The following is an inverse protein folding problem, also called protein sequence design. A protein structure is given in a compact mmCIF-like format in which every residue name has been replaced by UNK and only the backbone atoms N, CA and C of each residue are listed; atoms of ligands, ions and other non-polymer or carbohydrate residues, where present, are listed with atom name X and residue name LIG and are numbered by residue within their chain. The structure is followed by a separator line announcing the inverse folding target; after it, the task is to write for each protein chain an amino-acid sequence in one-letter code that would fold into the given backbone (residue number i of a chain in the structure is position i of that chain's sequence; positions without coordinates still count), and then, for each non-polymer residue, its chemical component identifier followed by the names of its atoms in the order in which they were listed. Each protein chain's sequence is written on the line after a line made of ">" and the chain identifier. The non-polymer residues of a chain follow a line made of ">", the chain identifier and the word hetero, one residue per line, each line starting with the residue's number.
data_IF_820496433640
#
_entry.id   IF_820496433640
#
_cell.length_a   1.000
_cell.length_b   1.000
_cell.length_c   1.000
_cell.angle_alpha   90.00
_cell.angle_beta   90.00
_cell.angle_gamma   90.00
#
_symmetry.space_group_name_H-M   'P 1'
#
loop_
_entity.id
_entity.type
_entity.pdbx_description
1 polymer ?
#
# COMPACT_ATOMS: atom_id res chain seq x y z
N UNK A 1 12.17 -45.54 2.00
CA UNK A 1 10.70 -46.06 1.15
C UNK A 1 10.71 -44.54 0.14
N UNK A 2 10.92 -44.81 -1.08
CA UNK A 2 11.41 -43.32 -1.98
C UNK A 2 9.93 -42.92 -2.66
N UNK A 3 9.58 -41.58 -2.58
CA UNK A 3 8.16 -41.34 -2.96
C UNK A 3 8.31 -41.76 -4.75
N UNK A 4 8.29 -42.33 -5.52
CA UNK A 4 8.20 -41.97 -6.91
C UNK A 4 7.88 -40.79 -7.28
N UNK A 5 8.35 -40.06 -8.51
CA UNK A 5 8.49 -38.86 -8.54
C UNK A 5 6.35 -39.19 -9.95
N UNK A 6 5.12 -38.37 -9.86
CA UNK A 6 4.61 -38.59 -10.45
C UNK A 6 4.11 -38.81 -12.14
N UNK A 7 3.85 -39.95 -12.59
CA UNK A 7 4.07 -40.54 -14.17
C UNK A 7 3.93 -39.07 -15.07
N UNK A 8 3.15 -38.14 -14.82
CA UNK A 8 3.48 -36.81 -15.72
C UNK A 8 4.78 -36.47 -15.92
N UNK A 9 5.28 -36.56 -14.70
CA UNK A 9 6.62 -35.27 -14.45
C UNK A 9 7.72 -35.47 -15.71
N UNK A 10 8.08 -36.60 -16.32
CA UNK A 10 8.69 -37.11 -17.48
C UNK A 10 8.11 -36.18 -18.52
N UNK A 11 7.15 -35.98 -18.81
CA UNK A 11 6.71 -35.78 -20.03
C UNK A 11 6.70 -34.48 -20.18
N UNK A 12 6.24 -33.50 -18.98
CA UNK A 12 6.04 -32.29 -18.92
C UNK A 12 7.84 -31.50 -18.77
N UNK A 13 8.80 -32.28 -18.37
CA UNK A 13 10.35 -32.06 -18.50
C UNK A 13 10.73 -31.95 -19.63
N UNK A 14 10.28 -33.01 -20.51
CA UNK A 14 10.26 -33.20 -21.98
C UNK A 14 10.00 -31.68 -22.83
N UNK A 15 8.64 -31.70 -22.61
CA UNK A 15 8.17 -30.61 -23.23
C UNK A 15 8.88 -28.84 -23.12
N UNK A 16 8.83 -28.88 -21.55
CA UNK A 16 9.98 -27.56 -21.48
C UNK A 16 11.38 -27.35 -21.91
N UNK A 17 12.09 -28.68 -22.13
CA UNK A 17 13.04 -28.28 -22.72
C UNK A 17 12.92 -28.63 -23.87
N UNK A 18 12.32 -28.60 -24.79
CA UNK A 18 11.90 -28.85 -26.32
C UNK A 18 11.34 -27.39 -26.40
N UNK A 19 10.69 -26.56 -25.78
CA UNK A 19 10.43 -25.46 -26.07
C UNK A 19 11.69 -24.35 -25.44
N UNK A 20 13.00 -24.44 -25.26
CA UNK A 20 13.65 -24.25 -24.36
C UNK A 20 13.73 -23.32 -23.22
N UNK A 21 12.47 -23.94 -21.96
CA UNK A 21 12.40 -23.69 -21.14
C UNK A 21 13.49 -24.19 -19.81
N UNK A 22 14.14 -23.67 -19.23
CA UNK A 22 15.34 -24.44 -18.19
C UNK A 22 14.42 -24.78 -17.20
N UNK A 23 14.69 -25.94 -16.95
CA UNK A 23 13.67 -26.59 -15.56
C UNK A 23 14.66 -26.99 -14.41
N UNK A 24 14.34 -25.98 -13.14
CA UNK A 24 14.87 -26.49 -12.08
C UNK A 24 14.42 -27.58 -11.15
N UNK A 25 14.80 -28.52 -10.04
CA UNK A 25 14.28 -29.02 -9.15
C UNK A 25 14.89 -28.45 -7.98
N UNK A 26 13.52 -28.47 -7.16
CA UNK A 26 13.79 -27.78 -5.30
C UNK A 26 13.51 -29.13 -4.79
N UNK A 27 13.85 -29.69 -3.61
CA UNK A 27 13.80 -30.85 -3.18
C UNK A 27 14.27 -30.44 -1.51
N UNK A 28 13.90 -31.02 -0.74
CA UNK A 28 14.29 -31.03 0.50
C UNK A 28 14.83 -32.44 0.78
N UNK A 29 14.53 -33.70 -0.23
CA UNK A 29 15.52 -34.79 -0.01
C UNK A 29 16.99 -34.65 -0.07
N UNK A 30 17.35 -35.76 0.77
CA UNK A 30 19.23 -36.02 0.40
C UNK A 30 19.53 -36.11 -0.85
N UNK A 31 20.80 -35.52 -0.84
CA UNK A 31 21.46 -34.94 -2.49
C UNK A 31 20.84 -36.72 -3.35
N UNK A 32 21.37 -37.81 -3.01
CA UNK A 32 21.47 -38.95 -3.26
C UNK A 32 20.38 -39.38 -4.05
N UNK A 33 19.28 -38.69 -3.52
CA UNK A 33 17.47 -39.56 -3.89
C UNK A 33 16.97 -37.82 -4.38
N UNK A 34 17.40 -36.67 -3.79
CA UNK A 34 17.59 -35.82 -5.20
C UNK A 34 17.56 -36.17 -6.67
N UNK A 35 18.74 -36.11 -6.54
CA UNK A 35 19.90 -37.11 -7.37
C UNK A 35 19.07 -37.69 -8.62
N UNK A 36 18.57 -39.28 -8.05
CA UNK A 36 17.84 -39.75 -8.79
C UNK A 36 16.71 -39.83 -8.73
N UNK A 37 16.16 -38.50 -8.49
CA UNK A 37 14.27 -37.96 -8.82
C UNK A 37 14.87 -37.39 -9.97
N UNK A 38 15.86 -36.65 -10.30
CA UNK A 38 15.97 -36.15 -10.92
C UNK A 38 16.71 -36.33 -12.36
N UNK A 39 17.27 -37.26 -12.13
CA UNK A 39 17.66 -38.07 -13.30
C UNK A 39 16.13 -39.41 -14.15
N UNK A 40 15.85 -39.34 -12.95
CA UNK A 40 14.54 -40.71 -13.47
C UNK A 40 13.59 -39.83 -14.00
N UNK A 41 13.39 -38.11 -13.98
CA UNK A 41 12.50 -37.56 -14.35
C UNK A 41 12.69 -36.58 -15.91
N UNK A 42 14.39 -37.09 -15.62
CA UNK A 42 15.31 -35.97 -16.70
C UNK A 42 15.71 -34.73 -16.82
N UNK A 43 15.40 -34.17 -16.05
CA UNK A 43 16.06 -32.83 -15.40
C UNK A 43 17.25 -32.90 -15.88
N UNK A 44 18.02 -33.69 -15.50
CA UNK A 44 19.82 -34.00 -15.53
C UNK A 44 20.41 -35.23 -16.39
N UNK A 45 21.29 -35.29 -16.88
CA UNK A 45 21.37 -36.19 -18.04
C UNK A 45 22.21 -37.58 -16.97
N UNK A 46 22.09 -38.87 -17.26
CA UNK A 46 22.69 -39.91 -16.83
C UNK A 46 24.61 -39.78 -16.99
N UNK A 47 24.90 -39.68 -15.69
CA UNK A 47 26.33 -39.12 -15.52
C UNK A 47 26.84 -37.79 -15.74
N UNK A 48 26.08 -36.99 -15.52
CA UNK A 48 26.12 -35.40 -14.69
C UNK A 48 26.71 -35.19 -13.23
N UNK A 49 27.99 -34.85 -13.47
CA UNK A 49 28.27 -34.75 -12.19
C UNK A 49 27.62 -33.40 -11.19
N UNK A 50 27.13 -33.22 -10.36
CA UNK A 50 26.45 -32.16 -9.03
C UNK A 50 27.98 -31.35 -9.32
N UNK A 51 27.73 -29.68 -8.97
CA UNK A 51 29.04 -29.28 -8.39
C UNK A 51 30.04 -29.64 -7.04
N UNK A 52 29.07 -30.58 -6.10
CA UNK A 52 30.13 -31.10 -5.11
C UNK A 52 30.37 -32.24 -5.24
N UNK A 53 30.03 -33.24 -6.37
CA UNK A 53 30.69 -34.07 -6.84
C UNK A 53 32.21 -33.93 -7.58
N UNK A 54 32.03 -32.77 -8.49
CA UNK A 54 33.14 -31.81 -9.03
C UNK A 54 34.03 -31.78 -8.35
N UNK A 55 33.79 -30.76 -6.69
CA UNK A 55 34.31 -30.32 -5.98
C UNK A 55 35.56 -31.26 -5.23
N UNK A 56 34.46 -32.48 -4.81
CA UNK A 56 34.76 -33.87 -4.05
C UNK A 56 36.27 -34.10 -5.17
N UNK A 57 35.71 -34.61 -6.12
CA UNK A 57 36.62 -35.48 -7.30
C UNK A 57 37.97 -34.17 -7.59
N UNK A 58 37.99 -33.00 -7.53
CA UNK A 58 39.24 -31.95 -7.75
C UNK A 58 39.87 -31.98 -6.26
N UNK A 59 38.83 -32.26 -5.16
CA UNK A 59 39.86 -31.60 -3.56
C UNK A 59 40.25 -30.04 -3.68
N UNK A 60 38.80 -29.45 -4.35
CA UNK A 60 38.77 -27.94 -4.05
C UNK A 60 37.33 -27.45 -3.31
N UNK A 61 37.67 -26.36 -2.68
CA UNK A 61 36.42 -25.97 -1.98
C UNK A 61 35.37 -25.47 -3.18
N UNK A 62 33.93 -25.92 -3.08
CA UNK A 62 32.69 -26.05 -3.67
C UNK A 62 32.49 -24.29 -4.58
N UNK A 63 33.23 -23.09 -3.60
CA UNK A 63 33.58 -21.88 -4.46
C UNK A 63 33.95 -21.96 -5.59
N UNK A 64 35.23 -22.75 -5.68
CA UNK A 64 36.40 -23.02 -6.46
C UNK A 64 36.03 -23.82 -8.02
N UNK A 65 34.81 -24.13 -7.72
CA UNK A 65 34.40 -25.23 -9.26
C UNK A 65 33.61 -24.38 -10.30
N UNK A 66 34.18 -24.35 -11.67
CA UNK A 66 34.41 -23.65 -12.25
C UNK A 66 32.87 -23.96 -13.04
N UNK A 67 31.81 -22.56 -12.80
CA UNK A 67 30.33 -22.82 -12.98
C UNK A 67 30.07 -23.58 -14.62
N UNK A 68 31.05 -23.64 -15.45
CA UNK A 68 31.02 -24.65 -16.70
C UNK A 68 30.61 -26.34 -16.54
N UNK A 69 31.39 -26.27 -15.25
CA UNK A 69 31.34 -27.66 -15.01
C UNK A 69 30.67 -28.22 -14.01
N UNK A 70 29.32 -29.37 -14.24
CA UNK A 70 28.25 -29.79 -13.65
C UNK A 70 27.39 -29.36 -13.71
N UNK A 71 26.32 -30.15 -14.81
CA UNK A 71 24.79 -30.06 -15.34
C UNK A 71 24.35 -29.11 -13.83
N UNK A 72 23.94 -28.16 -14.43
CA UNK A 72 23.34 -27.18 -13.13
C UNK A 72 21.86 -27.74 -12.96
N UNK A 73 21.27 -28.83 -12.88
CA UNK A 73 20.24 -28.83 -12.56
C UNK A 73 19.93 -29.47 -11.11
N UNK A 74 20.97 -29.51 -10.73
CA UNK A 74 20.81 -29.77 -9.02
C UNK A 74 21.69 -29.03 -8.71
N UNK A 75 21.59 -27.88 -7.41
CA UNK A 75 22.13 -26.84 -6.50
C UNK A 75 22.08 -27.33 -5.35
N UNK A 76 22.66 -27.71 -4.34
CA UNK A 76 22.72 -27.45 -2.88
C UNK A 76 22.62 -25.86 -2.62
N UNK A 77 21.33 -25.36 -2.17
CA UNK A 77 21.15 -24.56 -1.38
C UNK A 77 22.08 -24.76 -0.13
N UNK A 78 22.38 -23.68 0.39
CA UNK A 78 23.05 -23.34 2.03
C UNK A 78 21.88 -24.27 2.63
N UNK A 79 22.19 -24.97 3.54
CA UNK A 79 21.79 -25.65 4.57
C UNK A 79 20.60 -25.26 5.22
N UNK A 80 20.06 -23.63 4.77
CA UNK A 80 19.08 -22.73 5.68
C UNK A 80 18.10 -22.22 4.59
N UNK A 81 18.35 -22.44 3.52
CA UNK A 81 17.51 -21.71 2.48
C UNK A 81 16.24 -22.52 1.87
N UNK A 82 15.56 -23.08 2.15
CA UNK A 82 14.14 -23.34 1.42
C UNK A 82 13.84 -22.03 1.11
N UNK A 83 13.98 -22.49 -0.22
CA UNK A 83 13.07 -20.74 -1.06
C UNK A 83 11.36 -21.27 -0.23
N UNK A 84 10.85 -20.38 0.38
CA UNK A 84 9.54 -20.16 1.34
C UNK A 84 8.85 -20.38 0.26
N UNK A 85 7.57 -21.97 -0.02
CA UNK A 85 6.55 -21.96 -0.45
C UNK A 85 6.26 -20.38 -1.67
N UNK A 86 6.11 -19.74 -0.15
CA UNK A 86 5.54 -18.20 -0.82
C UNK A 86 6.44 -17.13 -1.76
N UNK A 87 7.67 -17.73 -1.29
CA UNK A 87 8.65 -16.68 -1.92
C UNK A 87 8.86 -17.08 -3.60
N UNK A 88 8.50 -18.55 -3.86
CA UNK A 88 8.28 -19.40 -5.32
C UNK A 88 7.02 -18.57 -5.75
N UNK A 89 5.87 -18.17 -4.99
CA UNK A 89 4.40 -17.78 -5.78
C UNK A 89 4.76 -16.56 -6.13
N UNK A 90 5.46 -15.55 -5.26
CA UNK A 90 5.67 -14.37 -5.24
C UNK A 90 6.73 -13.91 -6.87
N UNK A 91 7.65 -14.57 -6.57
CA UNK A 91 8.24 -14.74 -8.24
C UNK A 91 7.53 -15.04 -9.49
N UNK A 92 6.45 -15.89 -9.23
CA UNK A 92 5.85 -16.90 -10.54
C UNK A 92 4.53 -15.62 -10.55
N UNK A 93 4.42 -14.87 -9.28
CA UNK A 93 3.11 -13.99 -9.52
C UNK A 93 4.01 -12.62 -10.26
N UNK A 94 5.10 -12.41 -10.43
CA UNK A 94 5.87 -11.36 -10.48
C UNK A 94 6.27 -11.48 -12.31
N UNK A 95 6.90 -12.63 -12.65
CA UNK A 95 7.25 -12.93 -13.53
C UNK A 95 5.78 -13.05 -14.87
N UNK A 96 4.25 -13.62 -14.16
CA UNK A 96 3.13 -13.54 -15.18
C UNK A 96 2.95 -12.09 -15.46
N UNK A 97 3.36 -11.13 -14.72
CA UNK A 97 2.92 -9.64 -14.88
C UNK A 97 3.71 -9.28 -16.46
N UNK A 98 5.01 -9.62 -16.56
CA UNK A 98 5.68 -9.38 -17.75
C UNK A 98 5.48 -10.18 -19.32
N UNK A 99 4.59 -11.24 -18.86
CA UNK A 99 4.33 -12.21 -19.65
C UNK A 99 4.20 -12.17 -21.03
N UNK A 100 3.03 -11.08 -21.34
CA UNK A 100 2.27 -10.63 -22.76
C UNK A 100 3.23 -10.99 -23.69
N UNK A 101 4.20 -10.37 -24.10
CA UNK A 101 5.29 -10.77 -25.19
C UNK A 101 5.32 -12.59 -25.36
N UNK A 102 5.65 -13.42 -24.39
CA UNK A 102 6.00 -14.59 -24.27
C UNK A 102 5.04 -15.49 -24.75
N UNK A 103 3.41 -14.88 -24.49
CA UNK A 103 1.90 -16.13 -24.96
C UNK A 103 1.70 -15.21 -25.86
N UNK A 104 2.22 -14.39 -26.46
CA UNK A 104 1.90 -14.54 -28.02
C UNK A 104 1.14 -13.29 -28.14
N UNK A 105 1.49 -11.83 -27.54
CA UNK A 105 1.38 -10.51 -27.50
C UNK A 105 -0.24 -10.68 -27.16
N UNK A 106 -0.89 -9.30 -27.25
CA UNK A 106 -2.28 -8.50 -26.67
C UNK A 106 -3.30 -9.36 -26.77
N UNK A 107 -3.27 -10.06 -28.07
CA UNK A 107 -4.35 -11.31 -28.56
C UNK A 107 -4.65 -12.70 -27.46
N UNK A 108 -3.35 -12.76 -26.81
CA UNK A 108 -3.69 -14.04 -25.77
C UNK A 108 -3.19 -13.59 -24.01
N UNK A 109 -3.31 -12.72 -24.15
CA UNK A 109 -3.13 -12.03 -22.61
C UNK A 109 -4.02 -12.88 -21.86
N UNK A 110 -5.51 -12.58 -22.10
CA UNK A 110 -6.22 -13.49 -21.47
C UNK A 110 -5.96 -14.93 -20.79
N UNK A 111 -5.03 -15.44 -21.38
CA UNK A 111 -4.43 -16.84 -20.95
C UNK A 111 -3.56 -16.37 -19.99
N UNK A 112 -3.06 -15.35 -19.15
CA UNK A 112 -2.29 -14.61 -18.05
C UNK A 112 -3.59 -14.90 -16.88
N UNK A 113 -4.85 -14.74 -17.04
CA UNK A 113 -5.72 -14.53 -16.17
C UNK A 113 -5.67 -16.19 -15.43
N UNK A 114 -5.96 -17.00 -15.51
CA UNK A 114 -6.40 -18.12 -14.81
C UNK A 114 -5.38 -18.74 -13.59
N UNK A 115 -3.69 -18.30 -13.97
CA UNK A 115 -2.80 -18.77 -13.01
C UNK A 115 -2.57 -17.50 -11.83
N UNK A 116 -2.94 -16.04 -12.30
CA UNK A 116 -2.83 -15.14 -11.40
C UNK A 116 -4.00 -14.82 -10.80
N UNK A 117 -5.09 -15.28 -11.41
CA UNK A 117 -6.60 -15.20 -10.12
C UNK A 117 -6.05 -16.42 -8.98
N UNK A 118 -5.71 -17.32 -9.08
CA UNK A 118 -5.32 -18.31 -8.56
C UNK A 118 -4.48 -17.67 -7.38
N UNK A 119 -3.16 -17.06 -7.92
CA UNK A 119 -2.09 -16.62 -6.86
C UNK A 119 -2.70 -15.23 -6.13
N UNK A 120 -3.95 -14.98 -6.57
CA UNK A 120 -4.42 -13.70 -6.20
C UNK A 120 -5.72 -13.93 -5.22
N UNK A 121 -6.22 -15.33 -5.00
CA UNK A 121 -6.51 -16.37 -3.63
C UNK A 121 -5.90 -16.85 -2.72
N UNK A 122 -4.52 -17.03 -2.77
CA UNK A 122 -3.53 -17.91 -1.82
C UNK A 122 -3.79 -16.71 -0.29
N UNK A 123 -3.55 -18.31 0.79
CA UNK A 123 -3.13 -17.11 1.99
C UNK A 123 -2.38 -15.82 2.58
N UNK A 124 -0.95 -15.98 1.60
CA UNK A 124 0.24 -14.90 1.68
C UNK A 124 -0.21 -13.76 1.36
N UNK A 125 -0.42 -12.51 1.76
CA UNK A 125 -0.74 -11.22 1.44
C UNK A 125 0.37 -10.99 0.80
N UNK A 126 1.48 -10.74 0.43
CA UNK A 126 2.43 -10.85 -0.07
C UNK A 126 2.48 -10.86 -1.41
N UNK A 127 1.71 -12.04 -1.74
CA UNK A 127 1.55 -12.97 -2.71
C UNK A 127 0.49 -12.15 -3.32
N UNK A 128 -0.45 -12.32 -2.89
CA UNK A 128 -1.61 -11.53 -3.62
C UNK A 128 -1.68 -10.60 -3.92
N UNK A 129 -1.21 -9.29 -3.19
CA UNK A 129 -0.42 -8.16 -3.71
C UNK A 129 -0.13 -8.07 -4.78
N UNK A 130 1.22 -8.93 -5.10
CA UNK A 130 1.71 -8.74 -6.14
C UNK A 130 0.95 -9.72 -7.51
N UNK A 131 0.40 -10.00 -7.03
CA UNK A 131 -0.60 -11.07 -8.04
C UNK A 131 -1.34 -10.12 -8.41
N UNK A 132 -2.53 -8.97 -7.67
CA UNK A 132 -3.13 -7.92 -8.45
C UNK A 132 -2.32 -7.26 -9.03
N UNK A 133 -0.80 -6.61 -8.83
CA UNK A 133 -0.48 -5.84 -8.88
C UNK A 133 0.17 -6.57 -10.91
N UNK A 134 0.18 -7.71 -11.28
CA UNK A 134 0.36 -8.12 -12.35
C UNK A 134 -0.93 -8.17 -13.07
N UNK A 135 -1.94 -8.35 -12.41
CA UNK A 135 -3.42 -8.39 -13.13
C UNK A 135 -3.32 -6.48 -13.36
N UNK A 136 -3.26 -5.98 -12.74
CA UNK A 136 -3.18 -4.09 -13.42
C UNK A 136 -2.39 -3.95 -14.49
N UNK A 137 -1.42 -4.70 -14.21
CA UNK A 137 0.23 -4.59 -15.60
C UNK A 137 -0.76 -4.94 -16.99
N UNK A 138 -1.26 -6.04 -16.53
CA UNK A 138 -1.35 -7.14 -18.15
C UNK A 138 -3.11 -6.45 -18.44
N UNK A 139 -3.90 -6.02 -17.41
CA UNK A 139 -5.00 -5.10 -17.98
C UNK A 139 -4.89 -4.20 -18.86
N UNK A 140 -3.79 -3.08 -19.01
CA UNK A 140 -3.31 -2.47 -19.84
C UNK A 140 -3.84 -2.40 -21.32
N UNK A 141 -3.01 -4.86 -21.06
CA UNK A 141 -2.81 -5.16 -22.18
C UNK A 141 -4.02 -5.57 -23.30
N UNK A 142 -5.15 -5.98 -22.25
CA UNK A 142 -6.58 -6.39 -23.14
C UNK A 142 -7.33 -4.89 -24.29
N UNK A 143 -7.63 -5.69 -25.29
CA UNK A 143 -8.20 -4.94 -25.90
C UNK A 143 -9.78 -4.27 -24.96
N UNK A 144 -10.67 -3.37 -24.89
CA UNK A 144 -11.99 -3.07 -24.67
C UNK A 144 -12.85 -4.18 -24.30
N UNK A 145 -13.11 -5.15 -26.05
CA UNK A 145 -13.77 -6.36 -25.69
C UNK A 145 -13.30 -7.57 -25.10
N UNK A 146 -11.91 -7.82 -24.90
CA UNK A 146 -11.06 -8.42 -24.03
C UNK A 146 -11.12 -7.91 -22.25
N UNK A 147 -11.42 -6.69 -22.05
CA UNK A 147 -11.73 -6.61 -21.31
C UNK A 147 -12.37 -6.77 -20.52
N UNK A 148 -14.00 -6.90 -21.02
CA UNK A 148 -14.89 -7.40 -20.83
C UNK A 148 -15.62 -8.49 -20.99
N UNK A 149 -15.00 -9.21 -22.00
CA UNK A 149 -15.19 -10.78 -22.14
C UNK A 149 -14.53 -11.49 -21.04
N UNK A 150 -13.49 -10.94 -20.66
CA UNK A 150 -12.33 -12.05 -19.97
C UNK A 150 -12.20 -11.05 -18.44
N UNK A 151 -11.51 -9.99 -18.17
CA UNK A 151 -10.92 -9.40 -17.12
C UNK A 151 -12.06 -8.81 -16.10
N UNK A 152 -13.36 -8.36 -16.62
CA UNK A 152 -14.65 -8.57 -15.89
C UNK A 152 -15.14 -9.25 -15.25
N UNK A 153 -15.54 -10.65 -15.77
CA UNK A 153 -15.94 -11.65 -15.51
C UNK A 153 -14.91 -12.05 -14.17
N UNK A 154 -13.29 -12.08 -14.33
CA UNK A 154 -12.70 -12.27 -13.43
C UNK A 154 -12.91 -11.30 -12.05
N UNK A 155 -12.73 -10.22 -12.21
CA UNK A 155 -12.82 -9.15 -10.94
C UNK A 155 -14.59 -9.66 -10.45
N UNK A 156 -15.57 -10.18 -11.23
CA UNK A 156 -16.55 -10.56 -10.97
C UNK A 156 -16.68 -12.00 -9.57
N UNK A 157 -15.99 -12.99 -10.19
CA UNK A 157 -15.71 -14.01 -9.57
C UNK A 157 -14.64 -14.01 -8.51
N UNK A 158 -13.95 -13.01 -8.52
CA UNK A 158 -12.70 -12.55 -7.55
C UNK A 158 -14.04 -12.12 -6.13
N UNK A 159 -14.98 -11.06 -6.35
CA UNK A 159 -15.41 -10.18 -5.97
C UNK A 159 -16.66 -11.29 -5.43
N UNK A 160 -17.16 -12.13 -6.07
CA UNK A 160 -18.09 -12.76 -5.31
C UNK A 160 -17.90 -14.27 -4.95
N UNK A 161 -16.50 -14.12 -4.51
CA UNK A 161 -15.95 -15.52 -4.12
C UNK A 161 -16.34 -15.81 -2.44
N UNK A 162 -15.95 -16.60 -2.07
CA UNK A 162 -16.66 -17.96 -0.95
C UNK A 162 -15.80 -17.09 -0.01
N UNK A 163 -14.08 -16.84 -0.04
CA UNK A 163 -13.17 -16.41 0.42
C UNK A 163 -12.96 -14.99 0.83
N UNK A 164 -12.98 -14.56 1.87
CA UNK A 164 -12.42 -12.99 2.01
C UNK A 164 -11.11 -12.56 1.17
N UNK A 165 -9.81 -13.58 1.35
CA UNK A 165 -8.63 -13.41 0.50
C UNK A 165 -9.39 -12.78 -1.20
N UNK A 166 -9.89 -13.62 -1.62
CA UNK A 166 -10.59 -13.11 -3.48
C UNK A 166 -10.87 -11.86 -2.96
N UNK A 167 -12.30 -11.56 -2.60
CA UNK A 167 -12.63 -10.29 -2.25
C UNK A 167 -12.34 -9.45 -2.08
N UNK A 168 -10.87 -9.76 -1.32
CA UNK A 168 -9.72 -8.09 -0.97
C UNK A 168 -8.85 -7.88 -1.99
N UNK A 169 -8.70 -8.94 -2.65
CA UNK A 169 -7.62 -9.08 -4.00
C UNK A 169 -8.70 -8.12 -4.93
N UNK A 170 -10.55 -8.18 -5.16
CA UNK A 170 -10.78 -7.73 -6.05
C UNK A 170 -10.67 -6.49 -5.75
N UNK A 171 -10.60 -5.71 -5.08
CA UNK A 171 -10.73 -4.05 -4.68
C UNK A 171 -9.64 -3.44 -5.25
N UNK A 172 -8.41 -4.09 -5.69
CA UNK A 172 -7.50 -3.51 -6.38
C UNK A 172 -7.87 -3.72 -8.08
N UNK A 173 -8.49 -3.91 -8.50
CA UNK A 173 -8.56 -4.37 -9.85
C UNK A 173 -9.64 -3.47 -10.51
N UNK A 174 -10.96 -2.58 -9.70
CA UNK A 174 -11.42 -1.72 -10.51
C UNK A 174 -10.88 -0.87 -11.34
N UNK A 175 -10.46 0.14 -10.79
CA UNK A 175 -10.30 1.52 -11.40
C UNK A 175 -9.47 0.89 -12.68
N UNK A 176 -9.04 0.08 -12.94
CA UNK A 176 -7.91 -0.51 -13.85
C UNK A 176 -8.78 -0.60 -15.45
N UNK A 177 -9.91 -1.13 -14.96
CA UNK A 177 -11.00 -1.34 -16.29
C UNK A 177 -12.08 -0.70 -16.30
N UNK A 178 -12.50 0.29 -15.35
CA UNK A 178 -13.48 0.79 -15.10
C UNK A 178 -13.46 1.96 -16.27
N UNK A 179 -12.33 2.77 -16.79
CA UNK A 179 -12.23 3.45 -17.96
C UNK A 179 -12.64 2.98 -19.54
N UNK A 180 -12.51 1.68 -19.55
CA UNK A 180 -12.11 1.16 -20.81
C UNK A 180 -13.32 0.32 -21.10
N UNK A 181 -14.17 0.35 -20.48
CA UNK A 181 -15.68 -0.51 -20.52
C UNK A 181 -16.71 0.16 -20.83
N UNK A 182 -17.82 -0.47 -21.55
CA UNK A 182 -19.20 -0.08 -21.57
C UNK A 182 -20.00 0.36 -20.87
N UNK A 183 -20.91 1.66 -20.68
CA UNK A 183 -21.55 2.40 -19.28
C UNK A 183 -22.04 0.37 -18.94
N UNK A 184 -22.97 0.26 -19.37
CA UNK A 184 -23.96 -1.33 -18.32
C UNK A 184 -22.53 -1.96 -17.85
N UNK A 185 -21.75 -1.78 -17.91
CA UNK A 185 -20.07 -3.08 -17.58
C UNK A 185 -20.16 -2.00 -16.44
N UNK A 186 -19.76 -0.95 -16.49
CA UNK A 186 -19.27 0.11 -15.54
C UNK A 186 -20.46 0.05 -14.39
N UNK A 187 -22.03 0.31 -14.47
CA UNK A 187 -22.90 0.10 -13.55
C UNK A 187 -22.85 -1.13 -12.89
N UNK A 188 -22.77 -2.06 -12.99
CA UNK A 188 -22.04 -3.78 -12.71
C UNK A 188 -20.85 -3.68 -11.93
N UNK A 189 -19.78 -2.79 -12.02
CA UNK A 189 -18.52 -2.15 -11.64
C UNK A 189 -19.26 -1.84 -10.17
N UNK A 190 -19.98 -0.51 -10.55
CA UNK A 190 -20.14 0.35 -9.43
C UNK A 190 -21.04 -0.71 -8.32
N UNK A 191 -21.94 -1.46 -8.53
CA UNK A 191 -22.71 -2.57 -7.81
C UNK A 191 -21.92 -3.19 -7.06
N UNK A 192 -20.59 -3.69 -7.80
CA UNK A 192 -19.57 -4.60 -7.07
C UNK A 192 -19.03 -4.03 -5.63
N UNK A 193 -18.53 -3.28 -6.38
CA UNK A 193 -17.73 -2.05 -5.43
C UNK A 193 -18.37 -2.10 -4.02
N UNK A 194 -20.04 -1.44 -4.60
CA UNK A 194 -20.86 -0.67 -3.63
C UNK A 194 -20.64 -2.83 -2.22
N UNK A 195 -21.21 -3.31 -2.48
CA UNK A 195 -21.19 -4.49 -1.80
C UNK A 195 -20.00 -4.57 -0.82
N UNK A 196 -19.13 -4.62 -1.25
CA UNK A 196 -17.20 -4.81 -0.64
C UNK A 196 -17.34 -3.46 0.02
N UNK A 197 -17.56 -3.12 0.00
CA UNK A 197 -17.76 -1.94 0.58
C UNK A 197 -18.65 -1.86 2.41
N UNK A 198 -19.95 -2.62 1.89
CA UNK A 198 -20.70 -3.17 2.91
C UNK A 198 -20.36 -4.43 3.13
N UNK A 199 -19.16 -5.40 3.41
CA UNK A 199 -18.75 -6.86 3.38
C UNK A 199 -19.08 -7.05 4.77
N UNK A 200 -19.56 -8.30 4.85
CA UNK A 200 -19.89 -8.49 6.20
C UNK A 200 -18.10 -8.92 7.33
N UNK A 201 -16.76 -8.69 6.18
CA UNK A 201 -15.65 -9.59 6.77
C UNK A 201 -15.32 -7.99 6.55
N UNK A 202 -14.63 -7.27 8.16
CA UNK A 202 -14.01 -6.19 7.84
C UNK A 202 -12.70 -6.34 6.88
N UNK A 203 -11.94 -7.38 7.05
CA UNK A 203 -10.70 -7.71 6.49
C UNK A 203 -11.17 -7.05 4.74
N UNK A 204 -12.68 -7.40 3.85
CA UNK A 204 -12.84 -6.77 3.04
C UNK A 204 -13.27 -5.44 2.77
N UNK A 205 -13.74 -5.01 3.73
CA UNK A 205 -14.11 -3.53 3.76
C UNK A 205 -13.12 -2.66 3.73
N UNK A 206 -12.02 -2.82 4.55
CA UNK A 206 -10.56 -2.44 4.97
C UNK A 206 -10.35 -1.61 3.36
N UNK A 207 -9.73 -3.64 3.01
CA UNK A 207 -9.38 -3.41 1.30
C UNK A 207 -10.22 -2.35 0.58
N UNK A 208 -11.62 -2.42 0.02
CA UNK A 208 -12.24 -1.40 -0.37
C UNK A 208 -12.20 0.43 -0.16
N UNK A 209 -12.17 0.34 1.49
CA UNK A 209 -11.75 1.69 2.05
C UNK A 209 -10.32 2.44 1.53
N UNK A 210 -9.54 1.22 1.28
CA UNK A 210 -7.90 1.64 0.75
C UNK A 210 -7.87 1.81 -0.71
N UNK A 211 -9.05 1.42 -1.12
CA UNK A 211 -9.49 1.54 -2.79
C UNK A 211 -10.41 2.66 -3.20
N UNK A 212 -10.94 3.10 -2.41
CA UNK A 212 -12.29 4.13 -2.53
C UNK A 212 -11.85 5.18 -3.62
N UNK A 213 -10.60 5.81 -2.93
CA UNK A 213 -9.78 7.60 -3.50
C UNK A 213 -9.51 7.15 -5.01
N UNK A 214 -8.87 6.13 -4.79
CA UNK A 214 -8.02 5.45 -6.39
C UNK A 214 -9.41 5.10 -7.44
N UNK A 215 -10.54 4.40 -7.28
CA UNK A 215 -11.54 4.83 -8.11
C UNK A 215 -12.59 5.42 -8.13
N UNK A 216 -12.97 6.83 -7.11
CA UNK A 216 -13.09 7.15 -6.94
C UNK A 216 -12.48 8.24 -8.42
N UNK A 217 -11.21 8.50 -8.50
CA UNK A 217 -10.66 9.22 -9.79
C UNK A 217 -10.91 8.32 -10.93
N UNK A 218 -11.49 7.79 -11.13
CA UNK A 218 -11.73 7.09 -12.35
C UNK A 218 -13.22 6.87 -12.86
N UNK A 219 -13.90 7.29 -12.11
CA UNK A 219 -15.70 7.56 -12.03
C UNK A 219 -15.92 9.25 -12.90
N UNK A 220 -17.01 9.12 -13.20
CA UNK A 220 -17.45 10.32 -13.69
C UNK A 220 -18.09 11.27 -12.75
N UNK A 221 -17.99 12.53 -12.38
CA UNK A 221 -18.50 12.80 -11.02
C UNK A 221 -19.81 12.89 -10.69
N UNK A 222 -20.45 12.71 -11.27
CA UNK A 222 -22.35 12.19 -11.20
C UNK A 222 -22.24 11.53 -10.29
N UNK A 223 -21.31 10.45 -10.29
CA UNK A 223 -21.27 8.85 -10.15
C UNK A 223 -20.09 8.88 -8.51
N UNK A 224 -19.55 9.77 -8.91
CA UNK A 224 -18.80 10.19 -7.08
C UNK A 224 -19.96 10.76 -6.40
N UNK A 225 -20.35 12.05 -6.49
CA UNK A 225 -21.62 12.45 -5.71
C UNK A 225 -22.59 11.81 -5.36
N UNK A 226 -23.30 10.53 -6.20
CA UNK A 226 -24.24 9.65 -5.82
C UNK A 226 -24.10 8.15 -4.92
N UNK A 227 -22.60 7.58 -5.57
CA UNK A 227 -22.29 6.46 -5.24
C UNK A 227 -21.31 6.35 -4.25
N UNK A 228 -19.88 7.47 -4.41
CA UNK A 228 -18.97 7.53 -3.88
C UNK A 228 -19.20 7.94 -2.47
N UNK A 229 -19.41 9.00 -2.18
CA UNK A 229 -20.50 9.67 -0.83
C UNK A 229 -20.89 9.22 -0.06
N UNK A 230 -21.93 8.23 -0.54
CA UNK A 230 -22.76 7.17 0.62
C UNK A 230 -21.76 6.28 0.94
N UNK A 231 -20.70 5.90 0.27
CA UNK A 231 -20.00 4.73 0.96
C UNK A 231 -19.00 5.08 1.75
N UNK A 232 -18.06 6.26 1.29
CA UNK A 232 -17.36 6.93 2.14
C UNK A 232 -17.74 7.07 3.44
N UNK A 233 -19.03 7.96 3.31
CA UNK A 233 -19.84 8.24 4.72
C UNK A 233 -19.72 7.03 5.72
N UNK A 234 -20.25 6.02 4.88
CA UNK A 234 -20.65 4.43 5.72
C UNK A 234 -19.33 3.89 6.17
N UNK A 235 -18.29 4.25 5.87
CA UNK A 235 -16.73 3.52 5.87
C UNK A 235 -16.02 4.13 7.06
N UNK A 236 -16.53 5.94 6.97
CA UNK A 236 -15.96 6.17 7.58
C UNK A 236 -16.76 6.17 9.35
N UNK A 237 -18.20 5.84 9.15
CA UNK A 237 -18.52 5.79 10.39
C UNK A 237 -18.94 3.88 10.83
N UNK A 238 -17.91 3.46 10.32
CA UNK A 238 -17.73 1.62 10.13
C UNK A 238 -17.35 1.21 11.79
N UNK A 239 -17.79 0.62 12.27
CA UNK A 239 -17.63 -0.39 13.79
C UNK A 239 -16.18 -0.26 14.23
N UNK A 240 -15.02 -0.99 12.50
CA UNK A 240 -13.94 -1.11 13.28
C UNK A 240 -13.26 0.08 12.93
N UNK A 241 -12.29 0.34 13.64
CA UNK A 241 -11.37 1.73 13.68
C UNK A 241 -10.70 1.18 12.62
N UNK A 242 -10.08 0.50 12.31
CA UNK A 242 -9.27 0.14 11.43
C UNK A 242 -10.06 0.64 9.75
N UNK A 243 -11.20 0.32 9.37
CA UNK A 243 -11.53 0.53 8.53
C UNK A 243 -11.35 2.22 8.34
N UNK A 244 -12.52 2.68 9.70
CA UNK A 244 -12.45 4.30 9.79
C UNK A 244 -11.34 5.55 8.96
N UNK A 245 -10.07 4.59 9.82
CA UNK A 245 -8.78 5.44 9.44
C UNK A 245 -8.60 5.31 7.92
N UNK A 246 -8.75 4.13 7.10
CA UNK A 246 -8.32 4.35 6.04
C UNK A 246 -9.78 5.40 5.16
N UNK A 247 -10.62 5.52 5.82
CA UNK A 247 -11.93 6.86 5.16
C UNK A 247 -10.92 7.92 5.22
N UNK A 248 -10.04 8.27 6.04
CA UNK A 248 -9.29 9.34 6.21
C UNK A 248 -8.77 9.63 4.82
N UNK A 249 -7.94 8.52 4.59
CA UNK A 249 -7.05 8.80 2.75
C UNK A 249 -7.62 9.01 1.93
N UNK A 250 -9.14 8.22 2.21
CA UNK A 250 -10.25 8.10 0.92
C UNK A 250 -10.12 9.88 1.08
N UNK A 251 -10.81 10.30 1.89
CA UNK A 251 -11.16 12.00 1.88
C UNK A 251 -10.28 13.14 1.26
N UNK A 252 -9.07 12.52 1.34
CA UNK A 252 -8.13 13.87 0.77
C UNK A 252 -8.50 13.69 -0.95
N UNK A 253 -8.73 12.09 -1.40
CA UNK A 253 -8.69 12.08 -2.77
C UNK A 253 -10.37 12.72 -2.98
N UNK A 254 -11.46 12.21 -2.73
CA UNK A 254 -12.80 12.64 -2.35
C UNK A 254 -12.61 14.15 -2.75
N UNK A 255 -12.01 14.51 -1.75
CA UNK A 255 -11.93 16.17 -1.67
C UNK A 255 -11.53 16.80 -3.37
N UNK A 256 -10.38 16.28 -3.80
CA UNK A 256 -9.44 17.22 -4.72
C UNK A 256 -9.94 16.59 -6.09
N UNK A 257 -11.45 15.60 -5.98
CA UNK A 257 -12.18 15.44 -6.97
C UNK A 257 -13.26 16.53 -7.13
N UNK A 258 -14.06 16.98 -5.97
CA UNK A 258 -15.17 17.83 -5.75
C UNK A 258 -14.58 19.36 -6.19
N UNK A 259 -15.53 19.96 -6.79
CA UNK A 259 -15.81 21.54 -6.42
C UNK A 259 -15.85 22.27 -4.87
N UNK A 260 -14.99 22.84 -4.88
CA UNK A 260 -15.06 24.10 -3.60
C UNK A 260 -16.27 24.16 -2.80
N UNK A 261 -17.49 24.15 -3.43
CA UNK A 261 -18.80 24.73 -3.49
C UNK A 261 -19.64 23.34 -2.45
N UNK A 262 -19.10 22.14 -2.97
CA UNK A 262 -19.84 20.82 -2.43
C UNK A 262 -19.29 20.02 -1.41
N UNK A 263 -17.71 20.95 -0.86
CA UNK A 263 -16.77 20.28 -0.33
C UNK A 263 -17.63 19.74 1.04
N UNK A 264 -18.35 21.44 1.78
CA UNK A 264 -19.01 21.93 2.68
C UNK A 264 -20.06 20.84 3.13
N UNK A 265 -21.12 20.78 1.93
CA UNK A 265 -21.82 19.54 2.96
C UNK A 265 -21.79 17.96 2.65
N UNK A 266 -20.72 18.28 1.72
CA UNK A 266 -20.40 16.36 1.30
C UNK A 266 -18.94 15.24 1.84
N UNK A 267 -18.02 16.70 2.38
CA UNK A 267 -17.02 15.84 2.62
C UNK A 267 -17.02 16.51 3.98
N UNK A 268 -17.12 17.58 4.70
CA UNK A 268 -16.79 18.02 5.80
C UNK A 268 -17.52 17.31 7.09
N UNK A 269 -19.02 17.13 7.01
CA UNK A 269 -18.99 16.08 8.28
C UNK A 269 -18.88 15.22 8.70
N UNK A 270 -18.28 14.34 7.28
CA UNK A 270 -17.41 13.28 7.84
C UNK A 270 -15.76 13.73 8.51
N UNK A 271 -15.50 14.78 7.81
CA UNK A 271 -14.24 14.59 8.59
C UNK A 271 -14.14 15.36 9.75
N UNK A 272 -14.93 16.40 10.16
CA UNK A 272 -15.46 16.69 11.81
C UNK A 272 -15.54 15.49 12.15
N UNK A 273 -16.46 14.47 12.22
CA UNK A 273 -16.42 13.36 12.51
C UNK A 273 -15.09 12.55 12.43
N UNK A 274 -14.40 12.55 11.93
CA UNK A 274 -13.38 11.63 12.15
C UNK A 274 -12.00 12.27 12.80
N UNK A 275 -12.20 13.49 13.08
CA UNK A 275 -11.08 14.66 13.65
C UNK A 275 -11.62 14.31 15.32
N UNK A 276 -12.93 13.83 15.75
CA UNK A 276 -13.46 13.50 16.91
C UNK A 276 -13.63 12.59 17.29
N UNK A 277 -13.35 11.20 16.44
CA UNK A 277 -13.27 10.18 16.65
C UNK A 277 -13.22 9.58 18.11
N UNK A 278 -13.98 8.24 18.62
CA UNK A 278 -13.56 7.39 19.78
C UNK A 278 -11.96 6.88 19.81
N UNK A 279 -11.65 6.36 18.71
CA UNK A 279 -10.47 5.92 18.59
C UNK A 279 -9.45 7.21 18.22
N UNK A 280 -8.13 7.27 18.94
CA UNK A 280 -7.03 8.26 18.72
C UNK A 280 -6.48 7.87 17.24
N UNK A 281 -6.62 6.49 17.25
CA UNK A 281 -6.02 5.90 15.57
C UNK A 281 -6.66 6.84 14.55
N UNK A 282 -8.03 7.03 14.69
CA UNK A 282 -8.70 7.82 13.29
C UNK A 282 -8.12 8.99 13.26
N UNK A 283 -8.24 9.61 14.76
CA UNK A 283 -7.52 11.09 15.03
C UNK A 283 -6.11 11.26 14.90
N UNK A 284 -5.99 10.34 15.09
CA UNK A 284 -3.60 10.09 14.25
C UNK A 284 -3.68 10.28 12.99
N UNK A 285 -4.62 9.67 12.37
CA UNK A 285 -4.82 9.51 10.75
C UNK A 285 -5.02 10.97 9.85
N UNK A 286 -5.92 11.84 11.19
CA UNK A 286 -6.87 13.03 10.63
C UNK A 286 -5.32 14.33 11.37
N UNK A 287 -4.96 13.89 11.80
CA UNK A 287 -3.76 14.63 12.21
C UNK A 287 -2.14 14.23 11.34
N UNK A 288 -2.09 13.24 10.60
CA UNK A 288 -0.53 12.74 9.71
C UNK A 288 -0.90 13.18 8.40
N UNK A 289 -2.47 13.43 7.90
CA UNK A 289 -2.85 13.78 6.46
C UNK A 289 -3.46 15.03 6.49
N UNK A 290 -2.87 15.75 8.08
CA UNK A 290 -3.11 17.36 7.91
C UNK A 290 -3.46 18.22 7.05
N UNK A 291 -2.26 18.21 6.57
CA UNK A 291 -1.90 18.98 5.31
C UNK A 291 -2.09 19.13 3.75
N UNK A 292 -1.98 17.50 3.78
CA UNK A 292 -3.14 16.96 2.57
C UNK A 292 -4.61 17.49 2.39
N UNK A 293 -5.57 17.57 3.76
CA UNK A 293 -6.72 18.17 3.93
C UNK A 293 -6.67 19.28 3.66
N UNK A 294 -6.03 20.09 3.96
CA UNK A 294 -5.96 21.19 4.06
C UNK A 294 -5.43 21.64 2.54
N UNK A 295 -4.77 21.14 2.01
CA UNK A 295 -4.69 21.61 0.60
C UNK A 295 -5.65 20.78 -0.25
N UNK A 296 -6.58 20.32 -0.30
CA UNK A 296 -7.56 19.40 -0.71
C UNK A 296 -8.96 20.76 -0.53
N UNK A 297 -9.21 21.03 0.79
CA UNK A 297 -10.10 22.11 1.33
C UNK A 297 -10.69 23.21 1.08
N UNK A 298 -9.00 23.61 0.82
CA UNK A 298 -8.93 25.16 0.63
C UNK A 298 -9.17 25.83 1.26
N UNK A 299 -8.42 27.05 1.20
CA UNK A 299 -8.53 28.22 2.45
C UNK A 299 -9.48 28.69 3.44
N UNK A 300 -10.24 29.20 2.74
CA UNK A 300 -11.88 29.16 3.16
C UNK A 300 -12.17 28.19 4.41
N UNK A 301 -12.45 26.71 3.98
CA UNK A 301 -12.93 26.15 5.16
C UNK A 301 -11.62 25.62 5.98
N UNK A 302 -10.09 26.27 5.85
CA UNK A 302 -9.11 25.69 6.28
C UNK A 302 -9.30 27.01 7.68
N UNK A 303 -9.64 27.68 7.76
CA UNK A 303 -10.28 29.33 8.45
C UNK A 303 -11.00 28.88 9.22
N UNK A 304 -12.34 28.37 8.51
CA UNK A 304 -13.32 27.93 9.12
C UNK A 304 -13.56 26.92 10.16
N UNK A 305 -12.93 25.97 9.84
CA UNK A 305 -13.18 24.55 10.06
C UNK A 305 -11.69 23.52 11.34
N UNK A 306 -10.35 23.91 9.84
CA UNK A 306 -9.31 23.26 10.40
C UNK A 306 -8.21 23.84 11.46
N UNK A 307 -8.84 25.07 11.27
CA UNK A 307 -7.66 25.83 12.46
C UNK A 307 -8.16 25.22 13.47
N UNK A 308 -9.42 25.18 14.27
CA UNK A 308 -10.15 25.20 14.79
C UNK A 308 -9.83 23.55 15.55
N UNK A 309 -9.94 22.25 14.46
CA UNK A 309 -9.56 21.17 14.20
C UNK A 309 -8.01 20.86 14.47
N UNK A 310 -7.53 21.89 14.39
CA UNK A 310 -5.79 21.98 14.83
C UNK A 310 -5.30 21.26 15.78
N UNK A 311 -6.28 22.84 16.66
CA UNK A 311 -5.58 23.20 17.68
C UNK A 311 -6.68 21.69 18.69
N UNK A 312 -7.75 21.83 18.45
CA UNK A 312 -8.01 20.32 19.29
C UNK A 312 -7.03 19.30 19.20
N UNK A 313 -6.58 18.81 17.85
CA UNK A 313 -5.54 17.45 17.88
C UNK A 313 -4.83 17.98 18.38
N UNK A 314 -3.62 19.80 18.36
CA UNK A 314 -2.65 19.77 19.62
C UNK A 314 -2.59 19.39 21.18
N UNK A 315 -3.67 19.18 21.15
CA UNK A 315 -4.74 19.02 22.65
C UNK A 315 -5.12 17.76 22.61
N UNK A 316 -5.17 17.14 21.96
CA UNK A 316 -5.42 15.78 21.88
C UNK A 316 -5.09 15.08 23.73
N UNK A 317 -6.12 14.00 23.85
CA UNK A 317 -5.27 13.38 25.17
C UNK A 317 -4.58 12.37 24.74
N UNK A 318 -3.98 11.70 23.77
CA UNK A 318 -2.90 10.75 23.21
C UNK A 318 -1.88 11.65 22.62
N UNK A 319 -0.74 11.11 23.30
CA UNK A 319 0.54 11.55 22.97
C UNK A 319 1.07 11.22 21.36
N UNK A 320 0.15 10.29 20.95
CA UNK A 320 0.86 9.92 19.92
C UNK A 320 0.21 11.05 18.46
N UNK A 321 -1.06 11.27 19.31
CA UNK A 321 -2.22 12.44 17.99
C UNK A 321 -1.07 13.80 18.31
N UNK A 322 -1.21 14.30 19.58
CA UNK A 322 -0.44 15.68 19.62
C UNK A 322 1.06 15.44 18.86
N UNK A 323 2.14 14.26 18.66
CA UNK A 323 3.45 14.56 18.15
C UNK A 323 3.13 14.29 16.62
N UNK A 324 2.24 13.96 16.61
CA UNK A 324 1.57 13.94 14.73
C UNK A 324 1.08 15.20 14.05
N UNK A 325 0.32 15.98 15.00
CA UNK A 325 0.06 17.48 14.95
C UNK A 325 0.87 18.78 15.73
N UNK A 326 1.59 18.06 16.44
CA UNK A 326 3.39 18.92 16.43
C UNK A 326 3.95 18.86 15.16
N UNK A 327 4.06 17.55 14.22
CA UNK A 327 5.24 17.58 13.30
C UNK A 327 4.73 18.42 12.14
N UNK A 328 3.26 18.92 11.88
CA UNK A 328 2.35 19.70 10.93
C UNK A 328 2.58 20.63 11.11
N UNK A 329 2.71 21.41 12.27
CA UNK A 329 2.60 22.83 12.76
C UNK A 329 3.33 23.72 11.29
N UNK A 330 4.54 23.61 11.09
CA UNK A 330 5.00 24.44 10.04
C UNK A 330 4.49 24.35 9.03
N UNK A 331 4.12 23.21 8.72
CA UNK A 331 3.62 23.31 7.08
C UNK A 331 2.13 23.54 6.85
N UNK A 332 1.49 23.51 7.99
CA UNK A 332 -0.25 24.44 8.25
C UNK A 332 0.12 25.48 8.18
N UNK A 333 0.67 26.56 9.32
CA UNK A 333 1.13 27.71 9.26
C UNK A 333 1.51 28.45 7.60
N UNK A 334 2.14 27.33 7.43
CA UNK A 334 3.01 28.19 6.17
C UNK A 334 1.50 27.94 4.80
N UNK A 335 0.87 27.57 4.51
CA UNK A 335 -0.26 26.73 4.00
C UNK A 335 -1.46 27.91 4.09
N UNK A 336 -1.64 28.68 5.41
CA UNK A 336 -2.71 29.97 5.62
C UNK A 336 -2.81 30.72 4.31
N UNK A 337 -3.79 31.02 4.52
CA UNK A 337 -3.65 32.42 3.58
C UNK A 337 -3.24 33.76 3.78
N UNK A 338 -2.55 34.54 3.02
CA UNK A 338 -1.75 35.61 3.69
C UNK A 338 -2.74 36.71 4.48
N UNK A 339 -3.44 36.81 4.03
CA UNK A 339 -4.45 37.81 4.71
C UNK A 339 -5.04 37.49 6.15
N UNK A 340 -4.82 36.29 6.77
CA UNK A 340 -5.44 36.34 8.06
C UNK A 340 -4.00 34.82 8.96
N UNK A 341 -2.84 34.69 8.34
CA UNK A 341 -1.51 34.02 8.49
C UNK A 341 -1.14 34.12 9.83
N UNK A 342 -1.20 35.46 10.10
CA UNK A 342 0.04 35.78 10.93
C UNK A 342 -1.24 36.24 12.27
N UNK A 343 -2.52 36.45 12.05
CA UNK A 343 -3.56 36.67 13.07
C UNK A 343 -4.04 35.52 13.34
N UNK A 344 -3.71 34.17 12.67
CA UNK A 344 -4.30 32.80 13.23
C UNK A 344 -2.65 32.28 13.75
N UNK A 345 -1.71 32.89 13.35
CA UNK A 345 -0.51 32.00 14.34
C UNK A 345 -0.42 32.58 15.09
N UNK A 346 -0.86 33.87 15.70
CA UNK A 346 -0.46 34.71 16.98
C UNK A 346 -1.25 34.25 17.83
N UNK A 347 -3.03 34.29 17.64
CA UNK A 347 -3.92 34.09 18.51
C UNK A 347 -4.51 32.51 18.75
N UNK A 348 -4.34 31.95 18.10
CA UNK A 348 -4.64 30.22 18.03
C UNK A 348 -3.80 29.43 17.99
N UNK A 349 -2.58 29.39 17.34
CA UNK A 349 -1.63 28.30 17.28
C UNK A 349 -0.39 28.50 18.16
N UNK A 350 -0.03 29.55 18.82
CA UNK A 350 1.14 29.77 19.49
C UNK A 350 0.70 29.67 20.79
N UNK A 351 -0.58 29.92 21.14
CA UNK A 351 -1.10 29.39 22.57
C UNK A 351 -0.85 27.67 22.49
N UNK A 352 -1.09 27.14 21.71
CA UNK A 352 -1.03 25.78 21.83
C UNK A 352 0.47 25.34 21.52
N UNK A 353 1.36 25.75 21.29
CA UNK A 353 2.75 25.30 20.93
C UNK A 353 3.31 25.57 22.27
N UNK A 354 2.92 26.97 22.97
CA UNK A 354 3.71 27.35 24.56
C UNK A 354 3.33 25.94 25.42
N UNK A 355 1.93 25.12 25.13
CA UNK A 355 1.44 24.26 26.11
C UNK A 355 2.30 23.12 25.58
N UNK A 356 2.56 22.83 24.19
CA UNK A 356 3.12 21.64 23.40
C UNK A 356 4.91 21.65 24.15
N UNK A 357 5.38 22.95 24.05
CA UNK A 357 6.57 22.82 24.88
C UNK A 357 6.70 22.37 25.97
N UNK A 358 6.30 22.43 27.14
CA UNK A 358 6.09 21.93 28.60
C UNK A 358 5.30 20.77 28.35
N UNK A 359 5.19 19.86 26.96
CA UNK A 359 4.61 18.60 27.18
C UNK A 359 4.98 17.46 27.97
N UNK A 360 4.34 16.58 28.88
CA UNK A 360 4.73 15.58 29.52
C UNK A 360 5.82 14.90 28.67
N UNK A 361 5.12 14.27 27.51
CA UNK A 361 5.55 13.16 26.83
C UNK A 361 6.74 13.42 25.50
N UNK A 362 8.19 12.97 26.30
CA UNK A 362 9.28 13.47 25.18
C UNK A 362 9.52 13.45 23.80
N UNK A 363 8.62 12.63 23.45
CA UNK A 363 7.99 12.49 21.72
C UNK A 363 7.53 13.81 21.03
N UNK A 364 6.56 13.94 21.74
CA UNK A 364 5.40 15.21 21.54
C UNK A 364 6.40 16.63 21.23
N UNK A 365 7.41 16.84 22.52
CA UNK A 365 8.23 17.45 22.36
C UNK A 365 9.51 17.25 21.33
N UNK A 366 10.01 16.63 21.07
CA UNK A 366 10.82 16.13 20.15
C UNK A 366 10.35 16.44 18.92
N UNK A 367 8.73 16.02 18.34
CA UNK A 367 8.44 16.37 17.07
C UNK A 367 8.41 17.82 17.04
N UNK A 368 7.81 18.27 18.15
CA UNK A 368 7.83 20.17 17.71
C UNK A 368 9.06 20.88 17.62
N UNK A 369 10.13 20.18 18.24
CA UNK A 369 11.13 21.02 18.31
C UNK A 369 11.93 20.79 16.73
N UNK A 370 11.86 19.85 16.03
CA UNK A 370 12.33 19.35 15.08
C UNK A 370 11.89 20.73 13.83
N UNK A 371 10.53 21.21 13.71
CA UNK A 371 9.46 22.05 13.23
C UNK A 371 9.68 23.72 13.88
N UNK A 372 9.93 23.46 14.96
CA UNK A 372 9.05 25.51 15.42
C UNK A 372 9.83 26.34 14.62
N UNK A 373 11.25 26.15 14.74
CA UNK A 373 11.67 27.05 13.68
C UNK A 373 11.73 27.43 12.19
N UNK A 374 10.57 26.71 11.65
CA UNK A 374 10.31 26.88 10.46
C UNK A 374 9.36 28.22 10.37
N UNK A 375 8.35 28.53 11.62
CA UNK A 375 7.71 29.93 12.41
C UNK A 375 8.44 31.04 12.17
N UNK A 376 9.84 31.18 12.33
CA UNK A 376 10.77 32.07 11.99
C UNK A 376 10.83 33.02 11.01
N UNK A 377 10.42 32.66 9.71
CA UNK A 377 10.41 33.35 8.66
C UNK A 377 9.32 33.84 7.99
N UNK A 378 8.19 33.12 8.42
CA UNK A 378 6.99 33.47 8.85
C UNK A 378 6.06 34.48 9.32
N UNK A 379 6.74 34.73 10.58
CA UNK A 379 5.99 35.91 11.35
C UNK A 379 7.35 37.03 11.44
N UNK A 380 8.19 37.00 11.12
CA UNK A 380 9.37 38.05 10.90
C UNK A 380 9.74 37.84 12.30
N UNK A 381 11.04 38.67 12.01
CA UNK A 381 11.79 39.12 12.99
C UNK A 381 11.32 39.63 14.84
N UNK A 382 10.23 40.30 14.51
CA UNK A 382 10.20 40.71 16.03
C UNK A 382 9.29 39.88 16.79
N UNK A 383 8.14 39.33 16.32
CA UNK A 383 7.56 38.06 16.15
C UNK A 383 8.27 37.01 17.02
N UNK A 384 9.54 36.83 16.33
CA UNK A 384 10.17 35.70 16.26
C UNK A 384 11.10 35.65 17.67
N UNK A 385 11.82 37.02 18.06
CA UNK A 385 12.48 37.46 19.23
C UNK A 385 11.72 37.57 20.29
N UNK A 386 9.96 37.82 20.12
CA UNK A 386 9.49 38.31 20.88
C UNK A 386 8.66 36.87 21.42
N UNK A 387 8.12 36.00 20.90
CA UNK A 387 7.73 34.94 21.18
C UNK A 387 8.06 33.59 20.36
N UNK A 388 8.82 33.22 19.57
CA UNK A 388 9.70 32.18 19.39
C UNK A 388 10.47 31.66 20.04
N UNK A 389 11.69 32.87 20.36
CA UNK A 389 13.15 32.67 20.96
C UNK A 389 13.01 32.30 22.20
N UNK A 390 11.76 32.91 23.14
CA UNK A 390 12.00 32.11 24.87
C UNK A 390 11.49 30.11 24.63
N UNK A 391 10.61 30.29 23.63
CA UNK A 391 10.44 29.11 23.36
C UNK A 391 11.64 27.67 23.06
N UNK A 392 11.76 28.35 22.06
CA UNK A 392 13.43 27.74 21.78
C UNK A 392 14.28 27.62 22.62
N UNK A 393 14.57 28.41 23.23
CA UNK A 393 15.28 29.00 24.67
C UNK A 393 15.29 27.48 25.40
N UNK A 394 13.69 27.47 25.51
CA UNK A 394 13.25 26.97 26.51
C UNK A 394 13.35 25.26 26.47
N UNK A 395 13.01 24.43 24.89
CA UNK A 395 13.90 23.52 24.22
C UNK A 395 15.24 22.92 24.41
N UNK A 396 16.00 24.04 24.27
CA UNK A 396 17.73 23.91 24.05
C UNK A 396 17.68 23.41 25.43
N UNK A 397 17.52 23.91 26.45
CA UNK A 397 17.76 23.90 27.56
C UNK A 397 16.92 22.17 28.45
N UNK A 398 15.96 21.90 28.06
CA UNK A 398 15.73 20.50 28.03
C UNK A 398 16.43 19.55 27.96
N UNK A 399 16.89 18.97 28.81
CA UNK A 399 17.51 17.63 29.09
C UNK A 399 17.22 16.59 28.10
N UNK A 400 16.37 16.23 27.25
CA UNK A 400 15.91 14.99 26.64
C UNK A 400 15.72 15.07 25.30
N UNK A 401 15.63 16.48 24.71
CA UNK A 401 15.79 17.58 23.50
C UNK A 401 16.74 18.13 23.41
N UNK A 402 17.56 18.84 23.86
CA UNK A 402 18.20 20.08 23.90
C UNK A 402 19.46 19.65 22.71
N UNK A 403 19.70 18.72 22.66
CA UNK A 403 20.77 17.73 21.22
C UNK A 403 19.86 18.24 20.16
N UNK A 404 18.68 17.56 20.15
CA UNK A 404 18.12 17.67 18.63
C UNK A 404 18.39 19.41 18.08
N UNK A 405 18.14 20.37 19.43
CA UNK A 405 18.14 21.53 18.82
C UNK A 405 19.56 22.24 18.50
N UNK A 406 20.76 21.66 19.05
CA UNK A 406 22.09 22.16 18.58
C UNK A 406 22.28 21.95 17.01
N UNK A 407 21.56 20.91 16.20
CA UNK A 407 22.12 20.71 15.03
C UNK A 407 20.91 21.83 14.35
N UNK A 408 20.13 22.45 14.55
CA UNK A 408 19.76 23.95 13.75
C UNK A 408 19.83 25.26 14.11
N UNK A 409 20.71 25.11 14.87
CA UNK A 409 21.74 26.95 15.01
C UNK A 409 22.98 26.26 14.21
#
# INVERSE_FOLDING_TARGET
>A
MIDPPRATVPQAVRKCRTAGIRVIMVTGDHPITAKAIAAAVGIISEGSETPEEVAARQRIPLDRVDPRYGDPGVREGPRNTIYDEDEVLLALAEQLGTFTALVGGPEFVHCLLPPLESLATVEETVVRDKAVESLRAVSHEHSPPDLEGHFVPLVKRLAGGDWFTSRTSACGLFSVCYPRVSSPVKAELRQYFRNLCSDDTPMVRRAAASKLGEFAKVLELEHVKSEIIPMFSSLAADEQDSVRLLAVEACVSIAQLLPQEELEPLVMPTLRQAAEDKSWRVRYMVADKFTELQRAVGPEITKSDLVGAFQSLMKDCEAEVRAAASHKVKEFCENLSPDCREAVIMGQILPCIKELVSDANQHVKSALASVIMGLSPILGKDNTVEHLLPLFLAQLKDETIGHLMNGLL
#
